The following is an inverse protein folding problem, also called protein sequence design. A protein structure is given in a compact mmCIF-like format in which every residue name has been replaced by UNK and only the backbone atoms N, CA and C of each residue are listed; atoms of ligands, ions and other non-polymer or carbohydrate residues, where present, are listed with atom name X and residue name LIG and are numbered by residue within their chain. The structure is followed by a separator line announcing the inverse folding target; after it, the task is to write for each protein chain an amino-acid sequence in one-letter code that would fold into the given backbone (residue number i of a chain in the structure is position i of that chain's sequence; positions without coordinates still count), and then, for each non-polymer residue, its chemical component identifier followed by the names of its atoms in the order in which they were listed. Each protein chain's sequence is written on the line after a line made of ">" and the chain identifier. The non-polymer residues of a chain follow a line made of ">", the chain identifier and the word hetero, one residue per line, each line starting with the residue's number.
data_IF_817586678204
#
_entry.id   IF_817586678204
#
_cell.length_a   1.000
_cell.length_b   1.000
_cell.length_c   1.000
_cell.angle_alpha   90.00
_cell.angle_beta   90.00
_cell.angle_gamma   90.00
#
_symmetry.space_group_name_H-M   'P 1'
#
loop_
_entity.id
_entity.type
_entity.pdbx_description
1 polymer ?
#
# COMPACT_ATOMS: atom_id res chain seq x y z
N UNK A 1 -10.30 -7.75 3.39
CA UNK A 1 -9.65 -6.50 3.18
C UNK A 1 -8.45 -6.55 2.80
N UNK A 2 -7.55 -6.13 2.22
CA UNK A 2 -5.84 -5.89 2.52
C UNK A 2 -5.70 -4.64 2.03
N UNK A 3 -4.99 -3.73 3.16
CA UNK A 3 -4.09 -3.02 3.25
C UNK A 3 -2.72 -2.92 2.63
N UNK A 4 -2.49 -2.83 1.13
CA UNK A 4 -0.97 -2.93 1.11
C UNK A 4 -0.08 -1.88 0.93
N UNK A 5 0.88 -1.47 1.56
CA UNK A 5 1.27 -0.04 1.78
C UNK A 5 3.05 -0.63 0.94
N UNK A 6 2.70 0.42 0.25
CA UNK A 6 4.39 0.65 -0.68
C UNK A 6 5.13 1.78 -0.33
N UNK A 7 6.33 1.42 -0.12
CA UNK A 7 7.37 2.89 0.50
C UNK A 7 8.42 2.43 -0.87
N UNK A 8 8.94 4.00 -1.26
CA UNK A 8 9.80 3.94 -2.16
C UNK A 8 10.57 4.96 -1.95
N UNK A 9 12.13 5.36 -2.15
CA UNK A 9 13.04 5.77 -1.58
C UNK A 9 14.59 5.60 -2.25
N UNK A 10 14.53 6.52 -2.89
CA UNK A 10 16.24 6.90 -4.27
C UNK A 10 15.88 5.42 -4.99
N UNK A 11 16.41 4.56 -4.13
CA UNK A 11 16.94 3.22 -4.66
C UNK A 11 16.12 1.93 -4.37
N UNK A 12 15.13 2.19 -3.65
CA UNK A 12 14.78 0.75 -2.59
C UNK A 12 13.28 1.01 -2.54
N UNK A 13 12.50 0.01 -2.69
CA UNK A 13 11.17 0.15 -2.44
C UNK A 13 10.56 -1.30 -1.35
N UNK A 14 9.91 -1.11 -0.36
CA UNK A 14 9.17 -1.82 0.69
C UNK A 14 7.79 -2.07 0.36
N UNK A 15 7.43 -3.38 -0.29
CA UNK A 15 5.74 -3.80 0.03
C UNK A 15 5.51 -4.31 1.48
N UNK A 16 4.31 -4.11 2.22
CA UNK A 16 3.80 -4.66 3.40
C UNK A 16 2.16 -4.81 2.92
N UNK A 17 1.55 -6.01 3.54
CA UNK A 17 0.67 -6.38 3.27
C UNK A 17 0.08 -6.15 5.03
N UNK A 18 -1.16 -5.74 4.94
CA UNK A 18 -2.00 -5.42 6.54
C UNK A 18 -3.09 -5.54 6.02
N UNK A 19 -3.81 -6.45 7.35
CA UNK A 19 -5.31 -6.48 7.24
C UNK A 19 -6.30 -5.41 8.48
N UNK A 20 -5.04 -4.62 9.02
CA UNK A 20 -6.02 -3.61 9.83
C UNK A 20 -5.68 -2.28 9.31
N UNK A 21 -6.36 -1.38 9.23
CA UNK A 21 -6.26 -0.23 8.82
C UNK A 21 -5.42 0.32 9.61
N UNK A 22 -5.42 0.21 10.58
CA UNK A 22 -4.61 1.37 11.99
C UNK A 22 -3.65 1.00 12.06
N UNK A 23 -3.24 -0.51 11.64
CA UNK A 23 -1.87 -0.88 11.46
C UNK A 23 -0.97 0.08 10.12
N UNK A 24 -1.65 -0.17 9.25
CA UNK A 24 -1.17 0.24 7.75
C UNK A 24 -0.99 1.83 8.01
N UNK A 25 -1.82 2.37 8.59
CA UNK A 25 -1.51 3.61 8.46
C UNK A 25 -0.45 4.21 9.84
N UNK A 26 -0.33 3.22 10.38
CA UNK A 26 0.65 3.75 11.36
C UNK A 26 2.25 3.47 11.16
N UNK A 27 1.88 2.35 10.05
CA UNK A 27 3.29 1.88 9.52
C UNK A 27 3.74 2.98 8.64
N UNK A 28 2.79 3.59 8.14
CA UNK A 28 2.77 4.65 6.48
C UNK A 28 3.25 6.01 7.21
N UNK A 29 3.04 6.54 8.75
CA UNK A 29 3.30 7.35 8.98
C UNK A 29 4.57 7.24 9.74
N UNK A 30 5.18 6.00 9.71
CA UNK A 30 6.60 5.83 10.52
C UNK A 30 7.94 6.18 9.30
N UNK A 31 7.06 5.20 7.74
CA UNK A 31 7.80 5.11 6.85
C UNK A 31 8.15 7.15 6.28
N UNK A 32 6.78 7.72 6.89
CA UNK A 32 7.41 9.22 5.61
C UNK A 32 7.37 9.71 6.71
N UNK A 33 7.98 9.51 7.90
CA UNK A 33 8.83 10.71 8.29
C UNK A 33 10.19 10.08 8.54
N UNK A 34 10.30 9.16 7.79
CA UNK A 34 11.61 8.51 7.31
C UNK A 34 12.37 9.00 5.89
N UNK A 35 11.40 9.50 5.50
CA UNK A 35 11.84 10.11 3.94
C UNK A 35 10.65 9.26 2.93
N UNK A 36 10.56 8.42 3.03
CA UNK A 36 9.87 7.28 2.44
C UNK A 36 8.55 7.81 1.49
N UNK A 37 8.49 7.55 0.16
CA UNK A 37 7.31 8.22 -0.29
C UNK A 37 6.26 7.06 -0.07
N UNK A 38 5.00 6.78 0.41
CA UNK A 38 4.55 6.19 0.95
C UNK A 38 2.51 6.32 0.01
N UNK A 39 2.72 4.91 -0.37
CA UNK A 39 1.38 4.94 -1.21
C UNK A 39 0.47 3.40 -0.49
N UNK A 40 -0.63 3.77 -0.24
CA UNK A 40 -1.59 2.67 0.11
C UNK A 40 -2.53 2.32 -0.50
N UNK A 41 -2.76 1.08 -0.66
CA UNK A 41 -3.46 0.62 -1.60
C UNK A 41 -4.67 -0.57 -0.81
N UNK A 42 -6.05 0.04 -1.16
CA UNK A 42 -6.49 -0.97 -0.62
C UNK A 42 -7.52 -2.10 -1.57
N UNK A 43 -7.02 -3.24 -1.19
CA UNK A 43 -7.87 -4.74 -1.79
C UNK A 43 -8.72 -5.14 -1.28
N UNK A 44 -9.70 -5.13 -1.59
CA UNK A 44 -10.87 -5.17 -0.67
C UNK A 44 -11.22 -6.98 -1.09
N UNK A 45 -10.28 -7.28 -1.75
CA UNK A 45 -10.61 -8.68 -2.07
C UNK A 45 -11.45 -9.76 -2.66
N UNK A 46 -12.41 -8.85 -3.68
CA UNK A 46 -13.34 -9.66 -4.11
C UNK A 46 -13.55 -8.50 -5.50
N UNK A 47 -12.57 -8.06 -6.27
CA UNK A 47 -12.51 -7.53 -7.20
C UNK A 47 -12.08 -8.60 -7.99
N UNK A 48 -12.73 -8.82 -9.36
CA UNK A 48 -12.78 -9.47 -10.48
C UNK A 48 -11.52 -9.64 -10.88
N UNK A 49 -10.33 -10.48 -11.06
CA UNK A 49 -9.14 -10.35 -11.77
C UNK A 49 -8.69 -9.51 -13.00
N UNK A 50 -9.06 -9.80 -14.26
CA UNK A 50 -9.13 -8.60 -15.22
C UNK A 50 -9.50 -7.34 -14.95
N UNK A 51 -10.78 -6.94 -13.84
CA UNK A 51 -10.59 -5.82 -13.62
C UNK A 51 -9.80 -5.03 -12.94
N UNK A 52 -9.16 -5.19 -12.17
CA UNK A 52 -8.74 -4.42 -11.29
C UNK A 52 -7.64 -3.41 -12.50
N UNK A 53 -7.52 -2.58 -11.91
CA UNK A 53 -7.00 -1.66 -12.32
C UNK A 53 -6.57 -1.59 -13.53
N UNK A 54 -7.35 -1.75 -14.08
CA UNK A 54 -6.82 -1.28 -14.73
C UNK A 54 -7.22 -0.69 -15.29
N UNK A 55 -7.96 -0.42 -15.27
CA UNK A 55 -8.69 0.26 -15.69
C UNK A 55 -8.47 1.35 -15.14
N UNK A 56 -7.45 1.71 -14.90
CA UNK A 56 -7.19 2.76 -14.34
C UNK A 56 -6.90 2.83 -15.53
N UNK A 57 -6.80 2.79 -15.72
CA UNK A 57 -6.66 2.98 -16.59
C UNK A 57 -6.31 4.06 -17.07
#
# INVERSE_FOLDING_TARGET
>A
MVFRIVAERENETVKMDRTSSLLAIAKARVWASEGWQVTIVVDEGNSPPGFDGRLVA
#
